data_IF_196676593221
#
_entry.id   IF_196676593221
#
_cell.length_a   1.000
_cell.length_b   1.000
_cell.length_c   1.000
_cell.angle_alpha   90.00
_cell.angle_beta   90.00
_cell.angle_gamma   90.00
#
_symmetry.space_group_name_H-M   'P 1'
#
loop_
_entity.id
_entity.type
_entity.pdbx_description
1 polymer ?
#
# COMPACT_ATOMS: atom_id res chain seq x y z
N UNK A 1 11.43 -23.24 -3.83
CA UNK A 1 12.09 -23.99 -2.54
C UNK A 1 10.84 -25.29 -2.40
N UNK A 2 9.23 -24.96 -3.25
CA UNK A 2 8.42 -25.81 -3.32
C UNK A 2 8.87 -26.75 -4.30
N UNK A 3 9.53 -26.63 -5.35
CA UNK A 3 9.48 -27.28 -6.27
C UNK A 3 10.82 -28.36 -6.15
N UNK A 4 11.63 -28.05 -5.62
CA UNK A 4 12.81 -29.04 -4.66
C UNK A 4 12.27 -30.11 -3.95
N UNK A 5 11.09 -30.07 -2.97
CA UNK A 5 10.77 -30.90 -2.39
C UNK A 5 9.02 -31.50 -2.53
N UNK A 6 8.76 -31.45 -3.93
CA UNK A 6 7.63 -31.98 -4.35
C UNK A 6 8.02 -33.73 -4.05
N UNK A 7 8.99 -34.50 -4.41
CA UNK A 7 9.33 -35.40 -4.38
C UNK A 7 9.06 -36.16 -3.22
N UNK A 8 8.69 -35.41 -1.86
CA UNK A 8 8.42 -36.03 -0.60
C UNK A 8 7.34 -36.29 -0.20
N UNK A 9 6.61 -37.71 0.38
CA UNK A 9 5.27 -37.75 0.56
C UNK A 9 4.50 -37.47 1.87
N UNK A 10 6.07 -37.02 3.17
CA UNK A 10 5.41 -36.93 4.27
C UNK A 10 6.00 -35.46 4.39
N UNK A 11 4.66 -34.77 4.87
CA UNK A 11 5.01 -32.91 5.24
C UNK A 11 5.92 -32.74 6.10
N UNK A 12 6.00 -33.45 7.39
CA UNK A 12 6.73 -33.69 8.14
C UNK A 12 8.39 -33.42 7.61
N UNK A 13 9.08 -34.74 6.94
CA UNK A 13 10.20 -34.60 6.80
C UNK A 13 10.51 -32.81 5.74
N UNK A 14 9.83 -32.80 4.74
CA UNK A 14 9.63 -31.55 4.18
C UNK A 14 9.88 -30.50 5.08
N UNK A 15 9.55 -30.17 5.96
CA UNK A 15 9.40 -29.21 7.11
C UNK A 15 11.22 -29.29 7.59
N UNK A 16 11.12 -30.85 8.16
CA UNK A 16 12.25 -30.85 8.75
C UNK A 16 14.01 -30.29 7.35
N UNK A 17 13.68 -30.64 6.64
CA UNK A 17 14.85 -30.44 5.81
C UNK A 17 14.52 -28.64 5.30
N UNK A 18 13.42 -28.14 5.26
CA UNK A 18 13.24 -26.93 5.18
C UNK A 18 13.91 -25.91 6.39
N UNK A 19 14.00 -26.45 7.42
CA UNK A 19 14.50 -26.03 8.56
C UNK A 19 16.30 -26.51 9.06
N UNK A 20 16.61 -27.64 8.34
CA UNK A 20 18.06 -27.94 8.27
C UNK A 20 18.69 -26.70 7.20
N UNK A 21 17.98 -26.55 6.21
CA UNK A 21 18.74 -25.82 4.63
C UNK A 21 18.83 -24.43 5.72
N UNK A 22 17.55 -23.69 6.56
CA UNK A 22 18.00 -22.59 6.45
C UNK A 22 18.44 -22.00 7.81
N UNK A 23 18.80 -23.02 8.75
CA UNK A 23 19.77 -23.27 9.84
C UNK A 23 21.27 -23.07 9.46
N UNK A 24 21.58 -24.13 7.99
CA UNK A 24 22.73 -23.74 7.55
C UNK A 24 23.15 -22.83 6.67
N UNK A 25 22.04 -21.99 5.88
CA UNK A 25 22.51 -20.86 5.34
C UNK A 25 22.97 -19.94 6.39
N UNK A 26 21.89 -19.48 7.41
CA UNK A 26 22.02 -18.78 8.73
C UNK A 26 23.68 -19.16 8.90
N UNK A 27 24.02 -20.28 9.17
CA UNK A 27 25.39 -20.39 9.68
C UNK A 27 26.77 -20.20 9.08
N UNK A 28 26.35 -20.02 7.81
CA UNK A 28 27.67 -19.09 6.78
C UNK A 28 27.00 -18.06 6.44
N UNK A 29 25.98 -17.27 7.54
CA UNK A 29 25.97 -15.81 6.88
C UNK A 29 25.59 -15.48 5.56
N UNK A 30 24.67 -16.17 4.86
CA UNK A 30 24.55 -15.70 3.70
C UNK A 30 23.23 -14.98 3.82
N UNK A 31 22.67 -13.78 3.01
CA UNK A 31 21.35 -13.69 2.66
C UNK A 31 20.85 -14.28 1.41
N UNK A 32 19.52 -14.67 1.99
CA UNK A 32 18.92 -15.51 1.38
C UNK A 32 17.58 -15.28 1.19
N UNK A 33 16.92 -15.58 -0.23
CA UNK A 33 15.94 -14.84 -0.93
C UNK A 33 15.32 -16.19 -1.39
N UNK A 34 13.98 -16.56 -0.72
CA UNK A 34 13.38 -17.54 -1.03
C UNK A 34 11.92 -17.67 -1.18
N UNK A 35 11.29 -18.50 -2.64
CA UNK A 35 10.26 -17.99 -2.88
C UNK A 35 9.13 -19.32 -2.50
N UNK A 36 7.70 -19.06 -2.57
CA UNK A 36 7.61 -20.26 -2.05
C UNK A 36 5.49 -19.65 -3.32
N UNK A 37 4.70 -20.90 -3.24
CA UNK A 37 3.52 -20.74 -3.82
C UNK A 37 2.65 -20.95 -2.66
N UNK A 38 1.76 -20.06 -3.37
CA UNK A 38 0.15 -20.23 -2.07
C UNK A 38 -0.50 -20.97 -3.12
N UNK A 39 -1.49 -21.68 -2.33
CA UNK A 39 -2.29 -22.36 -2.85
C UNK A 39 -3.58 -21.30 -3.48
N UNK A 40 -3.99 -20.42 -2.11
CA UNK A 40 -5.29 -19.20 -2.69
C UNK A 40 -4.03 -17.86 -2.02
N UNK A 41 -5.24 -16.70 -2.57
CA UNK A 41 -4.34 -15.31 -2.22
C UNK A 41 -4.75 -15.02 -0.39
N UNK A 42 -5.25 -15.80 -0.27
CA UNK A 42 -5.75 -15.34 1.57
C UNK A 42 -5.91 -17.08 2.32
N UNK A 43 -5.32 -17.75 2.08
CA UNK A 43 -5.31 -18.98 2.43
C UNK A 43 -3.72 -18.67 3.68
N UNK A 44 -3.40 -20.61 4.01
CA UNK A 44 -2.24 -20.33 4.48
C UNK A 44 -1.18 -19.64 3.34
N UNK A 45 -0.47 -19.11 4.61
CA UNK A 45 0.93 -18.26 3.85
C UNK A 45 1.87 -19.15 3.06
N UNK A 46 2.35 -20.19 3.70
CA UNK A 46 2.86 -21.06 2.64
C UNK A 46 2.43 -22.33 2.52
N UNK A 47 2.77 -23.46 1.40
CA UNK A 47 2.28 -24.82 1.39
C UNK A 47 2.19 -26.03 2.26
N UNK A 48 4.11 -25.21 2.95
CA UNK A 48 4.04 -26.19 4.14
C UNK A 48 4.17 -25.67 5.72
N UNK A 49 3.86 -24.58 5.57
CA UNK A 49 3.76 -23.91 7.30
C UNK A 49 4.36 -23.65 7.92
N UNK A 50 5.88 -23.81 7.44
CA UNK A 50 6.72 -23.88 8.47
C UNK A 50 7.39 -22.27 8.10
N UNK A 51 7.23 -21.94 6.48
CA UNK A 51 8.25 -21.05 5.53
C UNK A 51 8.33 -19.80 6.91
N UNK A 52 7.29 -19.48 7.05
CA UNK A 52 7.20 -17.73 7.86
C UNK A 52 7.62 -18.21 9.28
N UNK A 53 7.56 -19.09 9.73
CA UNK A 53 8.36 -18.95 10.83
C UNK A 53 9.81 -18.89 10.92
N UNK A 54 10.38 -19.73 9.87
CA UNK A 54 11.93 -19.70 9.98
C UNK A 54 12.66 -18.44 9.49
N UNK A 55 11.75 -17.39 8.40
CA UNK A 55 12.22 -16.76 7.34
C UNK A 55 12.40 -15.46 8.54
N UNK A 56 13.63 -14.36 8.18
CA UNK A 56 13.55 -12.90 8.94
C UNK A 56 12.31 -12.32 8.60
N UNK A 57 11.69 -12.14 7.29
CA UNK A 57 11.26 -11.22 6.51
C UNK A 57 10.12 -12.64 5.89
N UNK A 58 9.09 -11.83 5.73
CA UNK A 58 7.77 -12.28 4.96
C UNK A 58 7.30 -11.27 4.20
N UNK A 59 6.91 -11.36 2.95
CA UNK A 59 6.98 -10.54 1.83
C UNK A 59 5.06 -11.36 1.18
N UNK A 60 4.11 -11.04 1.17
CA UNK A 60 2.78 -11.75 0.44
C UNK A 60 2.78 -10.56 -0.77
N UNK A 61 2.83 -11.31 -1.78
CA UNK A 61 2.45 -10.93 -3.08
C UNK A 61 1.13 -11.25 -3.85
N UNK A 62 -0.30 -10.91 -3.81
CA UNK A 62 -1.83 -11.55 -4.13
C UNK A 62 -1.83 -11.20 -5.82
N UNK A 63 -2.83 -11.79 -6.35
CA UNK A 63 -3.15 -11.02 -7.69
C UNK A 63 -4.77 -11.25 -7.51
N UNK A 64 -5.40 -10.68 -6.92
CA UNK A 64 -6.55 -10.83 -6.21
C UNK A 64 -7.71 -10.56 -7.67
N UNK A 65 -8.79 -11.10 -7.87
CA UNK A 65 -9.91 -10.94 -8.82
C UNK A 65 -11.27 -9.89 -8.28
N UNK A 66 -11.12 -9.05 -8.66
CA UNK A 66 -12.04 -8.01 -7.73
C UNK A 66 -12.76 -7.12 -8.51
N UNK A 67 -14.41 -7.36 -8.61
CA UNK A 67 -15.23 -6.92 -9.67
C UNK A 67 -14.62 -6.33 -11.29
N UNK A 68 -14.52 -8.11 -11.41
CA UNK A 68 -13.78 -8.58 -13.17
C UNK A 68 -12.49 -7.99 -13.04
N UNK A 69 -11.51 -7.36 -12.31
CA UNK A 69 -10.59 -6.61 -12.98
C UNK A 69 -9.10 -7.10 -11.45
N UNK A 70 -8.41 -7.80 -12.15
CA UNK A 70 -7.11 -8.09 -11.32
C UNK A 70 -6.19 -7.23 -10.74
N UNK A 71 -5.91 -7.38 -9.50
CA UNK A 71 -5.51 -5.96 -8.45
C UNK A 71 -4.65 -7.10 -7.91
N UNK A 72 -3.33 -6.48 -7.86
CA UNK A 72 -2.06 -7.03 -7.34
C UNK A 72 -1.61 -5.91 -6.42
N UNK A 73 -1.46 -7.18 -5.56
CA UNK A 73 -1.37 -6.19 -4.38
C UNK A 73 0.27 -6.91 -3.05
N UNK A 74 0.62 -5.95 -2.27
CA UNK A 74 1.98 -6.44 -1.61
C UNK A 74 2.01 -6.09 -0.06
N UNK A 75 2.09 -6.74 0.25
CA UNK A 75 2.16 -6.68 2.01
C UNK A 75 3.23 -7.43 2.64
N UNK A 76 4.07 -6.56 3.63
CA UNK A 76 5.01 -7.21 4.04
C UNK A 76 4.37 -7.16 5.49
N UNK A 77 4.37 -8.93 6.11
CA UNK A 77 3.53 -9.59 6.99
C UNK A 77 4.71 -9.51 8.44
N UNK A 78 5.91 -9.50 8.23
CA UNK A 78 7.06 -9.66 9.00
C UNK A 78 7.95 -8.60 8.48
N UNK A 79 8.98 -8.44 9.32
CA UNK A 79 10.22 -8.05 9.37
C UNK A 79 10.96 -7.43 10.62
N UNK A 80 11.97 -8.79 10.61
CA UNK A 80 12.28 -8.79 11.95
C UNK A 80 13.28 -7.69 12.61
N UNK A 81 13.37 -6.90 13.59
CA UNK A 81 14.28 -5.99 13.80
C UNK A 81 13.65 -4.37 13.49
N UNK A 82 12.74 -4.15 13.52
CA UNK A 82 12.05 -3.18 12.75
C UNK A 82 10.67 -3.07 12.55
N UNK A 83 10.07 -1.85 13.00
CA UNK A 83 9.31 -1.80 12.40
C UNK A 83 8.92 -1.29 10.94
N UNK A 84 7.49 -1.84 10.30
CA UNK A 84 7.29 -1.54 9.03
C UNK A 84 5.69 -1.38 8.64
N UNK A 85 5.31 -0.68 7.74
CA UNK A 85 4.22 -0.15 7.12
C UNK A 85 3.24 -1.53 6.98
N UNK A 86 2.33 -1.27 7.68
CA UNK A 86 1.17 -2.61 7.83
C UNK A 86 0.08 -2.29 6.79
N UNK A 87 -0.41 -3.35 6.20
CA UNK A 87 -1.42 -3.42 5.27
C UNK A 87 -1.15 -3.85 3.75
N UNK A 88 -2.32 -3.99 2.91
CA UNK A 88 -2.01 -4.28 1.54
C UNK A 88 -1.69 -2.83 0.58
N UNK A 89 -0.64 -3.14 0.19
CA UNK A 89 -0.46 -2.06 -1.18
C UNK A 89 -0.35 -2.15 -2.54
N UNK A 90 -1.08 -1.66 -3.04
CA UNK A 90 -1.35 -2.20 -4.60
C UNK A 90 -0.06 -2.12 -5.50
N UNK A 91 0.33 -2.45 -6.53
CA UNK A 91 1.36 -2.60 -7.12
C UNK A 91 1.73 -2.87 -8.79
N UNK A 92 1.97 -2.44 -9.25
CA UNK A 92 2.56 -2.52 -10.75
C UNK A 92 3.63 -3.05 -11.11
N UNK A 93 3.78 -4.26 -12.45
CA UNK A 93 5.02 -4.53 -13.40
C UNK A 93 5.08 -4.01 -14.47
N UNK A 94 6.46 -2.92 -14.42
CA UNK A 94 6.58 -2.89 -15.72
C UNK A 94 8.12 -2.76 -16.38
N UNK A 95 8.22 -2.06 -17.17
CA UNK A 95 9.76 -2.69 -18.08
C UNK A 95 11.25 -2.12 -16.85
N UNK A 96 10.48 -1.33 -15.98
CA UNK A 96 11.54 -0.83 -14.76
C UNK A 96 11.57 -1.52 -13.47
N UNK A 97 10.54 -2.57 -13.54
CA UNK A 97 10.42 -3.73 -12.50
C UNK A 97 8.98 -3.41 -11.83
N UNK A 98 9.02 -3.68 -10.22
CA UNK A 98 7.91 -3.31 -9.31
C UNK A 98 7.83 -2.16 -9.06
N UNK A 99 6.66 -1.41 -9.02
CA UNK A 99 6.21 -0.02 -8.36
C UNK A 99 5.44 -0.23 -7.70
N UNK A 100 5.65 0.30 -5.84
CA UNK A 100 4.51 -0.32 -5.41
C UNK A 100 3.74 1.36 -5.10
N UNK A 101 2.83 1.35 -4.73
CA UNK A 101 1.50 2.59 -4.43
C UNK A 101 1.72 2.59 -3.19
N UNK A 102 2.56 2.44 -2.27
CA UNK A 102 2.09 2.82 -0.69
C UNK A 102 1.71 4.14 -0.31
N UNK A 103 0.31 4.38 -0.39
CA UNK A 103 -0.07 6.12 -0.16
C UNK A 103 -0.28 6.37 1.03
N UNK A 104 -0.05 5.93 2.00
CA UNK A 104 -0.06 5.56 3.67
C UNK A 104 1.35 6.41 3.87
N UNK A 105 2.35 6.42 3.22
CA UNK A 105 3.73 6.78 3.20
C UNK A 105 4.00 7.85 2.26
N UNK A 106 3.18 8.52 1.98
CA UNK A 106 2.80 9.65 1.37
C UNK A 106 2.80 10.91 2.26
N UNK A 107 3.62 11.28 2.88
CA UNK A 107 3.94 12.49 3.63
C UNK A 107 3.62 13.48 3.18
N UNK A 108 2.64 14.20 2.82
CA UNK A 108 1.87 15.30 2.11
C UNK A 108 2.36 16.81 3.11
N UNK A 109 4.21 16.51 2.87
CA UNK A 109 5.30 17.88 2.86
C UNK A 109 4.32 19.77 2.69
N UNK A 110 3.11 19.55 2.68
CA UNK A 110 2.11 21.21 2.27
C UNK A 110 2.66 21.84 3.10
N UNK A 111 3.48 22.89 2.79
CA UNK A 111 3.40 24.12 3.82
C UNK A 111 2.06 24.86 3.65
N UNK A 112 1.40 25.15 4.86
CA UNK A 112 0.13 25.87 5.16
C UNK A 112 0.47 27.51 4.88
N UNK A 113 0.29 27.98 4.24
CA UNK A 113 0.02 29.58 4.01
C UNK A 113 -0.78 30.04 5.25
N UNK A 114 -0.85 31.02 5.78
CA UNK A 114 -1.17 31.35 6.88
C UNK A 114 -2.09 32.96 5.90
N UNK A 115 -1.77 33.46 4.88
CA UNK A 115 -2.50 34.20 3.53
C UNK A 115 -3.58 33.30 3.25
N UNK A 116 -4.94 34.17 3.39
CA UNK A 116 -6.26 33.63 3.02
C UNK A 116 -6.23 34.86 1.78
N UNK A 117 -7.29 33.92 1.26
CA UNK A 117 -8.18 34.72 -0.05
C UNK A 117 -9.33 34.25 -0.04
N UNK A 118 -10.24 34.81 -0.39
CA UNK A 118 -11.55 34.90 -0.59
C UNK A 118 -12.43 33.48 -1.32
N UNK A 119 -13.36 33.31 -1.30
CA UNK A 119 -14.01 32.05 -1.61
C UNK A 119 -14.69 32.67 -2.45
N UNK A 120 -14.96 34.26 -2.74
CA UNK A 120 -15.99 35.18 -3.68
C UNK A 120 -17.52 34.48 -3.10
N UNK A 121 -17.45 33.97 -1.75
CA UNK A 121 -18.57 34.09 -1.10
C UNK A 121 -18.30 34.51 0.36
N UNK A 122 -19.28 35.95 1.03
CA UNK A 122 -18.85 36.59 1.86
C UNK A 122 -18.89 35.52 3.32
N UNK A 123 -20.56 35.26 2.91
CA UNK A 123 -21.07 34.55 4.00
C UNK A 123 -19.73 32.98 4.26
N UNK A 124 -19.94 32.03 3.86
CA UNK A 124 -18.49 31.58 3.51
C UNK A 124 -17.35 31.30 3.38
N UNK A 125 -16.59 32.81 3.54
CA UNK A 125 -15.36 33.45 3.92
C UNK A 125 -15.52 33.86 5.50
N UNK A 126 -16.80 34.28 5.99
CA UNK A 126 -16.87 33.81 7.70
C UNK A 126 -17.02 33.15 8.39
N UNK A 127 -17.69 32.30 7.63
CA UNK A 127 -17.82 30.59 7.98
C UNK A 127 -16.25 30.03 8.35
N UNK A 128 -15.00 30.29 6.95
CA UNK A 128 -13.68 29.59 6.98
C UNK A 128 -12.76 30.79 7.82
N UNK A 129 -13.62 31.64 8.55
CA UNK A 129 -12.04 32.37 9.49
C UNK A 129 -11.64 33.48 8.74
N UNK A 130 -12.17 33.54 7.55
CA UNK A 130 -11.51 34.81 6.80
C UNK A 130 -11.22 34.34 5.18
N UNK A 131 -11.91 33.36 4.65
CA UNK A 131 -11.75 32.04 2.98
C UNK A 131 -10.66 31.01 3.72
N UNK A 132 -10.22 30.76 2.33
CA UNK A 132 -9.49 29.70 2.06
C UNK A 132 -7.92 30.24 2.62
N UNK A 133 -7.11 29.28 2.99
CA UNK A 133 -5.52 29.23 2.87
C UNK A 133 -4.79 29.23 1.44
N UNK A 134 -4.30 30.50 0.97
CA UNK A 134 -3.02 30.09 -0.04
C UNK A 134 -2.39 28.87 -0.56
N UNK A 135 -2.48 28.15 -1.29
CA UNK A 135 -1.70 26.98 -1.76
C UNK A 135 -2.60 25.54 -1.31
N UNK A 136 -3.80 26.00 -0.83
CA UNK A 136 -4.67 24.60 -0.60
C UNK A 136 -5.30 23.97 -1.48
N UNK A 137 -5.85 23.18 -1.49
CA UNK A 137 -6.73 22.30 -2.56
C UNK A 137 -8.25 22.11 -1.71
N UNK A 138 -9.41 23.14 -2.72
CA UNK A 138 -10.60 23.08 -2.04
C UNK A 138 -11.26 21.63 -2.66
N UNK A 139 -11.99 20.76 -2.01
CA UNK A 139 -12.88 20.10 -3.04
C UNK A 139 -14.19 20.49 -2.47
N UNK A 140 -14.88 20.72 -3.38
CA UNK A 140 -16.84 20.86 -3.33
C UNK A 140 -17.12 19.90 -3.28
N UNK A 141 -17.90 19.07 -2.90
CA UNK A 141 -18.74 17.47 -3.45
C UNK A 141 -20.41 17.73 -2.76
N UNK A 142 -21.01 17.21 -3.53
CA UNK A 142 -22.10 17.30 -3.34
C UNK A 142 -23.25 16.61 -4.91
N UNK A 143 -24.31 16.19 -4.56
CA UNK A 143 -25.58 15.86 -5.96
C UNK A 143 -25.58 16.67 -6.94
N UNK A 144 -25.94 16.05 -7.94
CA UNK A 144 -26.01 17.43 -9.30
C UNK A 144 -27.25 18.23 -8.62
N UNK A 145 -27.08 19.36 -9.68
CA UNK A 145 -27.85 20.48 -8.45
C UNK A 145 -27.13 21.28 -7.30
N UNK A 146 -26.56 20.76 -6.74
CA UNK A 146 -26.22 21.51 -5.58
C UNK A 146 -25.29 22.39 -5.38
N UNK A 147 -25.38 23.72 -6.28
CA UNK A 147 -24.48 24.62 -6.45
C UNK A 147 -23.32 24.76 -6.48
N UNK A 148 -22.72 23.55 -6.91
CA UNK A 148 -21.14 23.02 -6.90
C UNK A 148 -20.60 24.47 -8.13
N UNK A 149 -20.56 24.03 -9.17
CA UNK A 149 -20.70 24.94 -10.23
C UNK A 149 -20.34 26.45 -10.15
N UNK A 150 -21.53 26.89 -9.33
CA UNK A 150 -22.00 28.34 -8.81
C UNK A 150 -20.26 28.55 -8.52
N UNK A 151 -20.41 27.67 -7.02
CA UNK A 151 -19.43 27.88 -5.97
C UNK A 151 -18.02 28.24 -6.62
N UNK A 152 -18.07 27.30 -7.70
CA UNK A 152 -16.83 27.32 -8.10
C UNK A 152 -16.52 29.11 -8.79
N UNK A 153 -17.35 29.15 -9.73
CA UNK A 153 -17.50 30.17 -10.61
C UNK A 153 -17.36 31.81 -9.84
N UNK A 154 -17.82 31.68 -8.51
CA UNK A 154 -17.79 33.06 -7.83
C UNK A 154 -16.29 32.67 -7.25
N UNK A 155 -15.31 31.89 -7.03
CA UNK A 155 -14.18 31.87 -6.49
C UNK A 155 -13.39 32.21 -7.61
N UNK A 156 -13.72 31.63 -8.88
CA UNK A 156 -12.66 32.28 -10.45
C UNK A 156 -13.25 33.98 -10.43
N UNK A 157 -14.28 34.11 -10.30
CA UNK A 157 -14.81 35.73 -10.30
C UNK A 157 -14.01 36.85 -9.41
N UNK A 158 -13.92 36.69 -7.74
CA UNK A 158 -13.39 37.30 -7.36
C UNK A 158 -11.74 37.32 -7.65
N UNK A 159 -11.60 35.98 -8.12
CA UNK A 159 -9.59 35.54 -8.45
C UNK A 159 -9.23 36.52 -9.05
N UNK A 160 -9.77 37.08 -10.18
CA UNK A 160 -9.86 37.70 -10.95
C UNK A 160 -10.01 38.83 -10.93
N UNK A 161 -10.34 39.46 -10.05
CA UNK A 161 -10.31 41.03 -9.66
C UNK A 161 -9.19 41.34 -8.57
#
# INVERSE_FOLDING_TARGET
ITAVFQQYDAIYVVRREIFRLIARLKEIGVTTVMTTERVDDYGPIARYGVEEFVSDNVVLLRNVLESEKRRRTLEVLKLRGTTHMKGEYPFTMGLDGISVFALGAMRLTQRSSNIRISSGVKDLDDMCGGGYFQDSIILATGATGTGKTMLVSKFVEDAXX
#
